data_IF_677022885430
#
_entry.id   IF_677022885430
#
_cell.length_a   1.000
_cell.length_b   1.000
_cell.length_c   1.000
_cell.angle_alpha   90.00
_cell.angle_beta   90.00
_cell.angle_gamma   90.00
#
_symmetry.space_group_name_H-M   'P 1'
#
loop_
_entity.id
_entity.type
_entity.pdbx_description
1 polymer ?
#
# COMPACT_ATOMS: atom_id res chain seq x y z
N UNK A 1 13.20 -15.22 -25.81
CA UNK A 1 12.68 -13.47 -25.52
C UNK A 1 11.59 -13.98 -25.10
N UNK A 2 11.05 -14.07 -23.72
CA UNK A 2 9.95 -14.07 -23.31
C UNK A 2 10.20 -13.68 -21.75
N UNK A 3 10.35 -11.98 -21.54
CA UNK A 3 10.24 -11.41 -20.53
C UNK A 3 9.62 -10.09 -21.03
N UNK A 4 8.48 -9.97 -21.66
CA UNK A 4 7.71 -8.91 -21.39
C UNK A 4 6.68 -8.62 -19.95
N UNK A 5 6.93 -7.46 -19.60
CA UNK A 5 5.39 -6.92 -18.45
C UNK A 5 5.18 -7.95 -17.38
N UNK A 6 6.22 -7.82 -17.00
CA UNK A 6 5.87 -8.08 -15.15
C UNK A 6 5.44 -6.75 -14.56
N UNK A 7 5.08 -6.07 -15.57
CA UNK A 7 4.10 -4.54 -14.83
C UNK A 7 3.78 -4.98 -13.60
N UNK A 8 4.25 -4.74 -12.54
CA UNK A 8 3.24 -5.01 -11.07
C UNK A 8 2.63 -3.97 -11.25
N UNK A 9 1.34 -4.00 -11.27
CA UNK A 9 0.78 -3.10 -11.39
C UNK A 9 0.51 -2.70 -10.07
N UNK A 10 0.99 -2.03 -9.28
CA UNK A 10 0.82 -1.16 -8.41
C UNK A 10 -0.57 -0.40 -7.80
N UNK A 11 -1.19 -1.52 -7.92
CA UNK A 11 -3.22 -0.76 -8.06
C UNK A 11 -2.70 0.23 -7.12
N UNK A 12 -2.91 1.96 -7.70
CA UNK A 12 -2.77 3.16 -6.48
C UNK A 12 -3.89 2.96 -5.55
N UNK A 13 -4.52 1.85 -4.71
CA UNK A 13 -4.92 1.62 -3.58
C UNK A 13 -3.98 2.63 -2.62
N UNK A 14 -4.19 3.53 -2.67
CA UNK A 14 -4.43 4.65 -1.07
C UNK A 14 -5.73 4.20 -0.91
N UNK A 15 -5.98 3.06 -0.06
CA UNK A 15 -7.16 2.78 0.98
C UNK A 15 -7.54 4.26 1.35
N UNK A 16 -8.67 4.66 0.79
CA UNK A 16 -8.81 5.91 1.58
C UNK A 16 -9.14 5.47 3.15
N UNK A 17 -8.16 5.56 4.17
CA UNK A 17 -8.46 5.25 5.26
C UNK A 17 -9.68 6.36 6.26
N UNK A 18 -10.36 6.41 5.62
CA UNK A 18 -11.74 7.00 5.82
C UNK A 18 -12.45 6.05 6.74
N UNK A 19 -13.33 6.68 7.58
CA UNK A 19 -14.01 5.67 8.24
C UNK A 19 -15.29 5.37 7.35
N UNK A 20 -14.63 4.51 6.25
CA UNK A 20 -15.83 4.16 5.26
C UNK A 20 -15.54 2.56 5.24
N UNK A 21 -16.51 1.77 5.30
CA UNK A 21 -16.97 0.83 4.53
C UNK A 21 -16.36 0.29 3.61
N UNK A 22 -15.63 -1.16 3.56
CA UNK A 22 -15.15 -1.94 2.25
C UNK A 22 -15.81 -1.86 0.89
N UNK A 23 -17.28 -1.69 1.75
CA UNK A 23 -18.25 -1.54 0.38
C UNK A 23 -18.37 0.22 -0.19
N UNK A 24 -18.39 0.87 0.67
CA UNK A 24 -18.38 2.41 0.13
C UNK A 24 -17.30 2.77 -0.70
N UNK A 25 -16.03 1.80 -0.39
CA UNK A 25 -14.58 1.82 -0.88
C UNK A 25 -14.55 1.58 -2.51
N UNK A 26 -15.32 0.61 -2.87
CA UNK A 26 -15.41 -0.21 -4.02
C UNK A 26 -15.76 0.05 -4.65
N UNK A 27 -17.61 0.38 -4.49
CA UNK A 27 -18.88 0.40 -4.98
C UNK A 27 -19.28 2.04 -4.71
N UNK A 28 -18.64 2.97 -4.27
CA UNK A 28 -19.33 3.99 -3.42
C UNK A 28 -20.53 4.16 -3.17
N UNK A 29 -21.11 3.14 -2.35
CA UNK A 29 -22.54 3.35 -1.50
C UNK A 29 -22.20 1.90 -0.45
N UNK A 30 -23.07 2.24 0.22
CA UNK A 30 -23.29 1.46 1.39
C UNK A 30 -24.25 -0.07 0.81
N UNK A 31 -23.93 -1.32 0.90
CA UNK A 31 -24.62 -1.98 0.48
C UNK A 31 -25.24 -2.63 1.49
N UNK A 32 -26.76 -2.06 1.26
CA UNK A 32 -27.49 -2.52 2.71
C UNK A 32 -28.67 -3.94 1.89
N UNK A 33 -28.88 -3.66 0.92
CA UNK A 33 -29.88 -4.16 0.16
C UNK A 33 -29.49 -4.43 -1.46
N UNK A 34 -29.61 -5.18 -2.27
CA UNK A 34 -29.50 -5.89 -3.76
C UNK A 34 -29.17 -4.53 -4.95
N UNK A 35 -30.50 -4.07 -4.59
CA UNK A 35 -30.60 -2.52 -5.33
C UNK A 35 -30.41 -1.34 -4.93
N UNK A 36 -30.17 -0.45 -5.57
CA UNK A 36 -29.49 0.90 -5.05
C UNK A 36 -30.56 2.11 -4.95
N UNK A 37 -30.64 2.55 -3.65
CA UNK A 37 -31.37 3.20 -3.48
C UNK A 37 -31.42 5.06 -3.97
N UNK A 38 -32.31 5.94 -4.07
CA UNK A 38 -31.94 6.78 -5.09
C UNK A 38 -31.19 7.68 -4.18
N UNK A 39 -30.54 7.82 -3.19
CA UNK A 39 -29.98 8.51 -1.79
C UNK A 39 -28.16 8.07 -2.32
N UNK A 40 -27.87 6.80 -2.59
CA UNK A 40 -26.75 6.49 -3.36
C UNK A 40 -26.69 6.47 -4.45
N UNK A 41 -26.81 7.27 -5.58
CA UNK A 41 -27.03 8.10 -6.49
C UNK A 41 -26.58 9.57 -6.52
N UNK A 42 -26.90 10.10 -5.63
CA UNK A 42 -26.35 11.36 -4.82
C UNK A 42 -25.25 11.46 -3.92
N UNK A 43 -24.19 10.14 -3.85
CA UNK A 43 -23.20 10.55 -2.72
C UNK A 43 -21.97 10.80 -3.05
N UNK A 44 -21.75 11.50 -4.62
CA UNK A 44 -20.80 11.67 -4.63
C UNK A 44 -20.24 13.19 -4.91
N UNK A 45 -20.78 13.67 -3.62
CA UNK A 45 -19.91 15.29 -3.16
C UNK A 45 -18.77 14.53 -1.93
N UNK A 46 -17.69 14.29 -2.53
CA UNK A 46 -16.02 14.20 -2.69
C UNK A 46 -15.65 14.88 -1.71
N UNK A 47 -15.58 14.43 -0.15
CA UNK A 47 -15.05 15.35 0.70
C UNK A 47 -13.38 15.96 0.26
N UNK A 48 -13.57 16.70 -0.10
CA UNK A 48 -11.90 17.20 -0.65
C UNK A 48 -10.83 17.69 0.69
N UNK A 49 -11.40 17.94 2.12
CA UNK A 49 -10.99 18.28 2.81
C UNK A 49 -10.69 16.93 3.67
N UNK A 50 -11.52 15.46 3.76
CA UNK A 50 -11.09 14.24 4.20
C UNK A 50 -9.77 13.60 3.02
N UNK A 51 -10.09 13.88 1.84
CA UNK A 51 -8.65 13.29 0.92
C UNK A 51 -7.49 13.81 1.80
N UNK A 52 -7.37 15.63 1.71
CA UNK A 52 -6.07 15.77 1.95
C UNK A 52 -5.45 15.45 3.43
N UNK A 53 -6.69 15.63 4.31
CA UNK A 53 -6.24 15.23 5.46
C UNK A 53 -5.80 13.48 5.73
N UNK A 54 -6.37 12.82 4.80
CA UNK A 54 -6.22 11.25 4.69
C UNK A 54 -4.71 11.59 4.45
N UNK A 55 -4.57 11.98 2.73
CA UNK A 55 -2.78 12.23 2.25
C UNK A 55 -1.86 12.37 3.28
N UNK A 56 -1.88 13.71 3.80
CA UNK A 56 -0.94 14.03 5.33
C UNK A 56 -0.81 12.65 6.08
N UNK A 57 -1.83 12.53 6.74
CA UNK A 57 -1.29 11.43 7.82
C UNK A 57 -1.13 10.15 7.22
N UNK A 58 -1.20 9.71 5.94
CA UNK A 58 -0.41 8.84 5.06
C UNK A 58 1.26 8.68 4.91
N UNK A 59 1.42 10.66 4.42
CA UNK A 59 2.93 10.66 4.74
C UNK A 59 2.99 10.87 5.77
N UNK A 60 2.85 11.54 6.82
CA UNK A 60 3.52 11.15 8.31
C UNK A 60 3.72 9.68 8.82
N UNK A 61 2.91 9.29 8.62
CA UNK A 61 2.74 7.81 9.10
C UNK A 61 4.04 6.57 8.25
N UNK A 62 4.17 6.94 7.15
CA UNK A 62 5.69 6.78 6.42
C UNK A 62 6.97 7.49 7.11
N UNK A 63 7.12 8.54 7.25
CA UNK A 63 7.83 9.58 7.42
C UNK A 63 8.50 9.21 8.52
N UNK A 64 7.51 8.44 9.93
CA UNK A 64 7.66 8.31 10.97
C UNK A 64 8.50 6.77 11.00
N UNK A 65 8.06 6.00 10.32
CA UNK A 65 7.65 4.65 10.44
C UNK A 65 9.63 4.58 9.64
N UNK A 66 9.93 5.23 8.34
CA UNK A 66 11.45 5.54 8.15
C UNK A 66 12.22 6.11 9.20
N UNK A 67 11.68 6.93 9.82
CA UNK A 67 12.43 7.70 10.44
C UNK A 67 13.11 6.63 11.41
N UNK A 68 12.34 6.09 12.40
CA UNK A 68 12.23 5.11 13.26
C UNK A 68 12.81 3.90 13.45
N UNK A 69 12.96 3.23 11.61
CA UNK A 69 13.47 2.34 11.34
C UNK A 69 14.97 2.79 10.97
N UNK A 70 15.50 3.74 10.76
CA UNK A 70 16.59 4.41 10.05
C UNK A 70 16.54 3.85 9.00
N UNK A 71 15.57 4.37 7.88
CA UNK A 71 15.06 4.31 6.34
C UNK A 71 16.01 5.59 5.90
N UNK A 72 16.81 5.34 5.12
CA UNK A 72 17.77 6.03 3.67
C UNK A 72 17.29 5.87 2.50
N UNK A 73 17.36 7.13 1.49
CA UNK A 73 16.90 7.01 0.33
C UNK A 73 18.15 6.38 -0.46
N UNK A 74 18.31 5.24 -1.24
CA UNK A 74 19.43 4.57 -1.62
C UNK A 74 18.71 4.23 -3.24
N UNK A 75 19.36 4.84 -4.21
CA UNK A 75 19.19 4.69 -5.46
C UNK A 75 19.39 2.98 -5.48
N UNK A 76 18.51 2.22 -6.00
CA UNK A 76 18.70 0.98 -6.55
C UNK A 76 18.66 0.82 -7.75
N UNK A 77 19.37 0.34 -8.71
CA UNK A 77 19.45 0.34 -9.99
C UNK A 77 19.20 -1.51 -10.42
N UNK A 78 18.60 -1.64 -11.93
CA UNK A 78 18.64 -2.99 -12.33
C UNK A 78 20.02 -3.44 -12.78
N UNK A 79 20.27 -4.09 -11.71
CA UNK A 79 21.94 -4.73 -12.00
C UNK A 79 22.58 -5.05 -10.59
N UNK A 80 21.88 -3.76 -9.75
CA UNK A 80 22.67 -3.95 -8.17
C UNK A 80 22.54 -5.31 -7.86
N UNK A 81 24.05 -5.62 -7.02
CA UNK A 81 23.91 -6.76 -6.56
C UNK A 81 22.76 -6.30 -5.41
N UNK A 82 21.90 -7.57 -4.83
CA UNK A 82 20.77 -7.17 -3.43
C UNK A 82 21.24 -8.62 -3.01
N UNK A 83 21.10 -8.27 -1.83
CA UNK A 83 21.06 -9.63 -1.04
C UNK A 83 19.54 -9.98 -0.52
N UNK A 84 18.99 -11.25 0.09
CA UNK A 84 17.89 -11.21 0.64
C UNK A 84 17.97 -11.57 2.11
N UNK A 85 17.21 -11.21 2.82
CA UNK A 85 17.08 -11.59 4.33
C UNK A 85 16.43 -12.88 4.83
N UNK A 86 17.37 -13.67 5.27
CA UNK A 86 16.73 -14.73 5.76
C UNK A 86 15.92 -14.80 6.70
N UNK A 87 14.43 -15.73 6.85
CA UNK A 87 13.90 -16.05 8.01
C UNK A 87 14.88 -17.04 9.13
N UNK A 88 15.48 -16.36 10.16
CA UNK A 88 16.15 -17.31 10.77
C UNK A 88 15.21 -18.20 11.81
N UNK A 89 15.42 -19.20 12.00
CA UNK A 89 14.97 -19.98 13.48
C UNK A 89 16.10 -19.46 14.24
N UNK A 90 15.48 -18.66 15.37
CA UNK A 90 16.32 -18.83 16.52
C UNK A 90 17.81 -19.25 17.26
N UNK A 91 17.58 -20.25 17.17
CA UNK A 91 18.51 -21.72 17.21
C UNK A 91 19.52 -22.38 16.48
N UNK A 92 19.13 -21.52 14.86
CA UNK A 92 20.19 -22.22 14.43
C UNK A 92 21.55 -20.86 13.77
N UNK A 93 22.53 -20.98 14.27
CA UNK A 93 23.52 -20.25 12.97
C UNK A 93 23.76 -20.30 12.06
N UNK A 94 23.05 -19.76 11.04
CA UNK A 94 22.92 -19.33 9.64
C UNK A 94 23.20 -18.22 9.65
N UNK A 95 23.83 -17.85 8.53
CA UNK A 95 23.67 -16.19 7.94
C UNK A 95 22.52 -15.30 7.82
N UNK A 96 22.21 -14.73 8.15
CA UNK A 96 20.92 -13.42 8.05
C UNK A 96 20.56 -13.18 6.71
N UNK A 97 21.86 -12.79 5.94
CA UNK A 97 21.35 -12.77 4.58
C UNK A 97 22.03 -13.85 3.52
N UNK A 98 21.11 -13.84 2.10
CA UNK A 98 21.56 -14.75 1.48
C UNK A 98 21.41 -14.22 -0.12
N UNK A 99 22.67 -15.01 -1.04
CA UNK A 99 22.36 -14.08 -2.11
C UNK A 99 21.09 -14.60 -2.96
N UNK A 100 20.29 -13.38 -3.55
CA UNK A 100 18.91 -14.73 -4.51
C UNK A 100 20.04 -15.09 -5.71
N UNK A 101 19.91 -16.40 -5.85
CA UNK A 101 20.35 -17.07 -7.25
C UNK A 101 19.55 -17.12 -8.95
#
# INVERSE_FOLDING_TARGET
>A
GIYSDVHIIRHRIVLRQVNKSPSELLYGRNIRDKIPTIYDLYSELTDEEAYDRNLLNKQKGKDLEDRTKGAREIDINVGDPALVKNVVVPHQLIPTFSKDT
#
